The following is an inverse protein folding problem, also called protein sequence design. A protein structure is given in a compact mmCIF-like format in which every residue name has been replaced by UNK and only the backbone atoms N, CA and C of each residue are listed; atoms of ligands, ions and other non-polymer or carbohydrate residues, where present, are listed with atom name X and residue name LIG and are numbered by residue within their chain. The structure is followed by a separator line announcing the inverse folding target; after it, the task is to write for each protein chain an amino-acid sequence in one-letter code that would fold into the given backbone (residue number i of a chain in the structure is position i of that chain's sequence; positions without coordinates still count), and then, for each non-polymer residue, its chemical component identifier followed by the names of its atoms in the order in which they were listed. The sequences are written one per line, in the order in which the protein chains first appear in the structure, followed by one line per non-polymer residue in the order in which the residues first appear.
data_IF_523029105194
#
_entry.id   IF_523029105194
#
_cell.length_a   1.000
_cell.length_b   1.000
_cell.length_c   1.000
_cell.angle_alpha   90.00
_cell.angle_beta   90.00
_cell.angle_gamma   90.00
#
_symmetry.space_group_name_H-M   'P 1'
#
loop_
_entity.id
_entity.type
_entity.pdbx_description
1 polymer ?
#
# COMPACT_ATOMS: atom_id res chain seq x y z
N UNK A 1 2.64 -9.36 -19.03
CA UNK A 1 3.59 -8.60 -17.71
C UNK A 1 2.93 -8.11 -17.11
N UNK A 2 3.80 -7.88 -15.66
CA UNK A 2 3.54 -6.87 -14.70
C UNK A 2 2.20 -5.61 -15.26
N UNK A 3 3.00 -5.02 -16.25
CA UNK A 3 3.16 -3.95 -16.59
C UNK A 3 1.65 -3.91 -17.42
N UNK A 4 1.22 -4.90 -18.33
CA UNK A 4 -0.18 -4.79 -18.79
C UNK A 4 -1.25 -5.30 -18.10
N UNK A 5 -0.81 -6.14 -16.50
CA UNK A 5 -2.05 -6.18 -15.83
C UNK A 5 -2.09 -4.96 -14.82
N UNK A 6 -1.22 -3.96 -14.56
CA UNK A 6 -1.41 -3.01 -14.36
C UNK A 6 -2.12 -1.86 -15.13
N UNK A 7 -1.50 -1.58 -16.81
CA UNK A 7 -2.66 -1.09 -17.24
C UNK A 7 -3.65 -0.94 -17.74
N UNK A 8 -4.54 -2.23 -17.87
CA UNK A 8 -5.68 -2.86 -17.62
C UNK A 8 -6.75 -2.33 -16.16
N UNK A 9 -5.92 -2.49 -15.24
CA UNK A 9 -6.14 -1.87 -13.53
C UNK A 9 -6.50 -0.41 -14.05
N UNK A 10 -5.83 0.41 -14.56
CA UNK A 10 -5.55 1.86 -14.53
C UNK A 10 -6.90 2.38 -15.28
N UNK A 11 -6.75 1.62 -16.72
CA UNK A 11 -7.82 1.86 -17.32
C UNK A 11 -9.38 2.35 -17.13
N UNK A 12 -9.37 0.60 -16.02
CA UNK A 12 -11.12 0.23 -15.54
C UNK A 12 -11.43 1.16 -14.64
N UNK A 13 -10.41 1.77 -13.64
CA UNK A 13 -9.86 2.83 -12.40
C UNK A 13 -11.12 3.98 -13.13
N UNK A 14 -9.78 4.16 -14.50
CA UNK A 14 -10.57 5.85 -14.73
C UNK A 14 -11.77 5.68 -15.77
N UNK A 15 -12.32 4.58 -16.01
CA UNK A 15 -13.82 4.65 -16.61
C UNK A 15 -14.61 4.38 -15.07
N UNK A 16 -14.05 3.96 -15.08
CA UNK A 16 -15.28 3.97 -13.14
C UNK A 16 -15.50 5.28 -12.62
N UNK A 17 -14.45 6.15 -12.90
CA UNK A 17 -14.39 7.83 -12.38
C UNK A 17 -13.68 7.66 -10.98
N UNK A 18 -12.85 6.57 -10.80
CA UNK A 18 -12.41 6.26 -9.53
C UNK A 18 -10.97 7.72 -9.58
N UNK A 19 -10.87 8.45 -8.46
CA UNK A 19 -10.19 9.62 -8.25
C UNK A 19 -8.55 9.56 -8.31
N UNK A 20 -7.83 9.79 -8.45
CA UNK A 20 -6.55 9.71 -8.15
C UNK A 20 -5.70 9.28 -7.20
N UNK A 21 -6.61 10.59 -6.28
CA UNK A 21 -6.19 9.86 -4.98
C UNK A 21 -6.60 9.04 -4.06
N UNK A 22 -7.63 8.78 -4.22
CA UNK A 22 -8.25 6.92 -3.90
C UNK A 22 -7.38 6.05 -4.01
N UNK A 23 -6.99 6.29 -5.69
CA UNK A 23 -6.48 5.06 -6.09
C UNK A 23 -4.97 4.92 -5.82
N UNK A 24 -4.30 6.30 -5.48
CA UNK A 24 -3.06 6.00 -4.61
C UNK A 24 -3.22 5.92 -3.25
N UNK A 25 -4.28 6.07 -2.27
CA UNK A 25 -4.79 5.62 -1.12
C UNK A 25 -4.37 4.26 -1.57
N UNK A 26 -5.44 3.86 -2.18
CA UNK A 26 -5.82 2.18 -1.80
C UNK A 26 -4.84 1.36 -2.28
N UNK A 27 -4.30 1.86 -3.21
CA UNK A 27 -2.53 1.18 -3.81
C UNK A 27 -2.12 1.29 -2.32
N UNK A 28 -1.20 2.08 -2.03
CA UNK A 28 -0.28 2.16 -1.03
C UNK A 28 -1.05 1.31 0.58
N UNK A 29 -2.04 1.84 0.88
CA UNK A 29 -2.57 0.70 1.72
C UNK A 29 -2.58 -0.22 1.45
N UNK A 30 -3.24 -0.98 0.42
CA UNK A 30 -2.93 -2.48 0.05
C UNK A 30 -1.45 -3.18 -0.09
N UNK A 31 -0.76 -2.22 -0.49
CA UNK A 31 0.69 -2.76 -0.78
C UNK A 31 1.46 -2.41 1.12
N UNK A 32 1.40 -1.63 1.86
CA UNK A 32 1.89 -1.72 2.96
C UNK A 32 1.24 -3.00 3.59
N UNK A 33 -0.03 -2.99 4.07
CA UNK A 33 -0.65 -4.36 4.33
C UNK A 33 0.17 -5.89 3.74
N UNK A 34 0.19 -5.67 2.45
CA UNK A 34 1.13 -6.97 2.16
C UNK A 34 2.15 -7.52 2.59
N UNK A 35 3.47 -5.86 2.47
CA UNK A 35 4.77 -6.22 3.30
C UNK A 35 4.47 -6.44 4.52
N UNK A 36 3.94 -5.65 5.60
CA UNK A 36 3.75 -5.78 6.79
C UNK A 36 3.08 -7.50 7.23
N UNK A 37 2.48 -8.23 6.43
CA UNK A 37 2.35 -9.86 6.37
C UNK A 37 3.59 -10.37 6.10
N UNK A 38 4.00 -10.08 5.21
CA UNK A 38 5.49 -10.69 4.97
C UNK A 38 6.65 -10.63 5.46
N UNK A 39 6.10 -10.04 6.84
CA UNK A 39 7.36 -9.42 7.88
C UNK A 39 6.80 -9.53 9.34
N UNK A 40 5.94 -10.20 9.45
CA UNK A 40 5.39 -10.44 10.59
C UNK A 40 4.81 -9.90 11.53
N UNK A 41 4.29 -8.47 10.97
CA UNK A 41 3.92 -7.35 11.69
C UNK A 41 5.44 -6.57 12.10
N UNK A 42 6.60 -7.16 11.56
CA UNK A 42 7.73 -6.48 12.19
C UNK A 42 8.12 -4.44 11.23
N UNK A 43 7.43 -3.71 12.04
CA UNK A 43 7.87 -2.46 11.28
C UNK A 43 8.87 -2.11 11.20
N UNK A 44 10.12 -2.68 11.51
CA UNK A 44 11.50 -2.45 10.51
C UNK A 44 11.68 -3.28 9.75
N UNK A 45 11.72 -4.67 9.76
CA UNK A 45 12.11 -5.10 8.38
C UNK A 45 10.90 -4.92 7.26
N UNK A 46 9.42 -4.52 7.88
CA UNK A 46 8.54 -3.56 6.62
C UNK A 46 8.98 -2.57 6.06
N UNK A 47 9.71 -1.61 7.02
CA UNK A 47 9.77 -0.46 6.57
C UNK A 47 11.46 -0.47 5.85
N UNK A 48 12.20 -1.14 6.00
CA UNK A 48 13.08 -1.72 4.95
C UNK A 48 13.05 -2.42 4.11
N UNK A 49 11.91 -3.29 2.96
CA UNK A 49 10.82 -3.38 2.16
C UNK A 49 10.45 -2.40 1.42
N UNK A 50 9.98 -2.09 2.42
CA UNK A 50 9.08 -0.63 1.45
C UNK A 50 10.36 0.32 1.05
N UNK A 51 11.50 0.43 1.39
CA UNK A 51 12.39 1.82 1.42
C UNK A 51 11.67 2.62 2.10
N UNK A 52 11.51 2.85 3.18
CA UNK A 52 10.91 3.96 3.79
C UNK A 52 11.29 4.09 5.33
N UNK A 53 11.48 4.88 5.56
CA UNK A 53 11.57 5.32 7.22
C UNK A 53 10.63 4.38 8.32
N UNK A 54 10.97 3.93 8.85
CA UNK A 54 9.88 3.30 9.83
C UNK A 54 8.78 4.34 10.57
N UNK A 55 8.90 5.89 10.71
CA UNK A 55 8.09 7.10 11.07
C UNK A 55 7.50 7.06 10.35
N UNK A 56 7.48 6.94 9.30
CA UNK A 56 6.91 7.52 8.08
C UNK A 56 6.15 6.16 7.52
N UNK A 57 5.98 4.89 7.85
CA UNK A 57 5.23 3.51 7.51
C UNK A 57 4.45 3.75 8.66
N UNK A 58 4.88 4.19 10.30
CA UNK A 58 4.04 4.25 11.34
C UNK A 58 2.31 5.31 11.02
N UNK A 59 3.47 6.53 10.58
CA UNK A 59 2.27 7.68 10.48
C UNK A 59 1.61 6.83 9.30
N UNK A 60 1.87 6.35 8.00
CA UNK A 60 0.84 5.82 6.84
C UNK A 60 -0.11 5.07 7.67
N UNK A 61 0.35 3.73 8.24
CA UNK A 61 -0.63 3.19 9.25
C UNK A 61 -1.61 3.71 9.90
N UNK A 62 -1.50 4.91 10.76
CA UNK A 62 -2.46 5.49 11.44
C UNK A 62 -3.32 6.01 10.42
N UNK A 63 -2.76 6.96 9.14
CA UNK A 63 -3.94 7.56 8.02
C UNK A 63 -4.89 6.45 7.62
N UNK A 64 -4.34 5.02 7.20
CA UNK A 64 -4.97 3.91 6.33
C UNK A 64 -5.59 3.26 7.63
N UNK A 65 -5.85 3.25 8.97
CA UNK A 65 -6.61 2.71 9.81
C UNK A 65 -5.63 1.05 9.84
N UNK A 66 -4.13 0.79 9.40
CA UNK A 66 -3.66 -0.28 9.27
C UNK A 66 -4.00 -0.71 10.82
N UNK A 67 -4.41 -1.91 11.00
CA UNK A 67 -4.46 -2.88 12.27
C UNK A 67 -2.79 -3.48 12.67
N UNK A 68 -2.05 -3.28 14.11
CA UNK A 68 -0.78 -4.07 13.88
C UNK A 68 -1.51 -5.75 14.29
N UNK A 69 -1.70 -6.92 13.24
CA UNK A 69 -1.57 -8.34 14.24
C UNK A 69 -0.81 -8.32 15.04
N UNK A 70 -1.71 -8.14 16.23
CA UNK A 70 -1.08 -9.03 17.81
C UNK A 70 -0.70 -9.95 17.73
#
# INVERSE_FOLDING_TARGET
MIAERLEKLVEEMVDKGVHFEDAVREFERRFIVRVLGQCDGSLTKAAGCLGMHRNTLTRKMGEYKIKKRG
#
